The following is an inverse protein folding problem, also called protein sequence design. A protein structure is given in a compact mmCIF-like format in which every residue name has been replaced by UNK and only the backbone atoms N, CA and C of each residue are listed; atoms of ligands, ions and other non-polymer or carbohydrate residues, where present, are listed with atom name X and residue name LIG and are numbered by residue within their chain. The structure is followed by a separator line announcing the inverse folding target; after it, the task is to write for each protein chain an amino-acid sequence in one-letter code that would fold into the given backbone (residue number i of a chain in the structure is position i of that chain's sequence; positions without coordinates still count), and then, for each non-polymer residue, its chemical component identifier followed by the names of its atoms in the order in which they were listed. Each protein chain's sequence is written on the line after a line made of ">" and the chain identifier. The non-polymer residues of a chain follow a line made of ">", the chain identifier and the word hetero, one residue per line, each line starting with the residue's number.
data_IF_930025705705
#
_entry.id   IF_930025705705
#
_cell.length_a   1.000
_cell.length_b   1.000
_cell.length_c   1.000
_cell.angle_alpha   90.00
_cell.angle_beta   90.00
_cell.angle_gamma   90.00
#
_symmetry.space_group_name_H-M   'P 1'
#
loop_
_entity.id
_entity.type
_entity.pdbx_description
1 polymer ?
#
# COMPACT_ATOMS: atom_id res chain seq x y z
N UNK A 1 -12.26 52.56 23.20
CA UNK A 1 -12.55 51.11 23.58
C UNK A 1 -13.31 50.65 22.27
N UNK A 2 -12.75 49.98 20.65
CA UNK A 2 -13.14 49.33 19.83
C UNK A 2 -13.07 47.86 19.96
N UNK A 3 -14.33 47.00 19.99
CA UNK A 3 -14.52 45.44 20.07
C UNK A 3 -13.57 44.81 18.67
N UNK A 4 -13.07 44.03 18.85
CA UNK A 4 -12.90 43.14 17.77
C UNK A 4 -14.12 41.91 17.95
N UNK A 5 -14.44 41.90 16.55
CA UNK A 5 -15.08 40.69 16.11
C UNK A 5 -14.73 40.04 15.03
N UNK A 6 -14.73 38.70 14.88
CA UNK A 6 -13.81 37.71 13.96
C UNK A 6 -14.83 37.19 12.76
N UNK A 7 -14.27 37.58 11.71
CA UNK A 7 -13.91 37.14 10.31
C UNK A 7 -13.92 35.24 10.71
N UNK A 8 -15.07 34.41 10.41
CA UNK A 8 -15.56 33.59 10.42
C UNK A 8 -15.12 33.12 8.94
N UNK A 9 -13.84 32.20 8.88
CA UNK A 9 -13.96 31.74 6.92
C UNK A 9 -14.22 29.72 6.95
N UNK A 10 -15.43 30.11 6.39
CA UNK A 10 -15.95 29.20 5.65
C UNK A 10 -15.13 28.48 4.43
N UNK A 11 -14.58 27.84 4.72
CA UNK A 11 -13.76 26.55 3.89
C UNK A 11 -14.29 25.38 3.42
N UNK A 12 -15.31 26.31 1.99
CA UNK A 12 -15.94 25.25 1.25
C UNK A 12 -15.33 24.73 0.77
N UNK A 13 -14.61 23.12 0.51
CA UNK A 13 -13.97 22.58 -0.87
C UNK A 13 -14.86 22.63 -2.08
N UNK A 14 -14.36 22.55 -2.89
CA UNK A 14 -15.08 21.85 -4.43
C UNK A 14 -13.93 20.91 -4.91
N UNK A 15 -14.17 19.67 -4.17
CA UNK A 15 -13.56 18.54 -5.37
C UNK A 15 -14.85 17.85 -5.38
N UNK A 16 -14.87 17.68 -6.72
CA UNK A 16 -15.59 17.78 -8.01
C UNK A 16 -15.08 17.01 -8.79
N UNK A 17 -14.41 15.50 -8.79
CA UNK A 17 -14.09 14.69 -9.91
C UNK A 17 -15.22 13.72 -10.00
N UNK A 18 -15.31 14.33 -11.76
CA UNK A 18 -15.83 13.60 -12.78
C UNK A 18 -14.74 12.81 -13.50
N UNK A 19 -14.69 11.46 -13.59
CA UNK A 19 -14.28 10.41 -14.48
C UNK A 19 -14.66 10.52 -15.63
N UNK A 20 -13.50 10.95 -16.77
CA UNK A 20 -13.89 10.45 -18.16
C UNK A 20 -13.51 8.96 -18.30
N UNK A 21 -14.94 8.84 -18.59
CA UNK A 21 -14.95 7.14 -19.16
C UNK A 21 -13.88 7.30 -20.61
N UNK A 22 -13.18 7.21 -20.82
CA UNK A 22 -12.68 7.14 -22.21
C UNK A 22 -12.42 5.93 -23.05
N UNK A 23 -13.19 5.60 -24.23
CA UNK A 23 -14.05 4.80 -25.43
C UNK A 23 -12.61 4.74 -26.54
N UNK A 24 -12.37 3.64 -26.38
CA UNK A 24 -11.58 2.92 -27.41
C UNK A 24 -12.33 2.11 -28.47
N UNK A 25 -12.07 2.42 -29.62
CA UNK A 25 -13.17 1.94 -30.66
C UNK A 25 -11.87 1.27 -31.94
N UNK A 26 -12.60 0.32 -32.45
CA UNK A 26 -11.37 -0.44 -33.62
C UNK A 26 -10.17 -0.62 -34.24
N UNK A 27 -10.02 -2.27 -34.37
CA UNK A 27 -9.33 -2.45 -35.07
C UNK A 27 -8.67 -3.62 -35.41
N UNK A 28 -9.38 -4.86 -36.40
CA UNK A 28 -9.11 -6.16 -36.88
C UNK A 28 -9.20 -7.36 -36.69
N UNK A 29 -10.12 -7.97 -37.17
CA UNK A 29 -10.41 -9.51 -37.15
C UNK A 29 -8.95 -10.07 -37.71
N UNK A 30 -8.39 -11.43 -37.36
CA UNK A 30 -7.36 -11.88 -38.06
C UNK A 30 -7.97 -13.11 -38.18
N UNK A 31 -8.33 -13.72 -39.29
CA UNK A 31 -8.83 -15.13 -39.67
C UNK A 31 -7.35 -15.39 -39.40
N UNK A 32 -7.11 -16.20 -38.43
CA UNK A 32 -6.39 -17.42 -38.44
C UNK A 32 -6.67 -18.81 -38.23
N UNK A 33 -6.98 -19.63 -39.16
CA UNK A 33 -7.01 -20.86 -40.02
C UNK A 33 -6.81 -21.57 -38.94
N UNK A 34 -8.02 -22.40 -38.77
CA UNK A 34 -7.95 -23.94 -38.02
C UNK A 34 -6.98 -25.18 -38.88
N UNK A 35 -6.23 -25.11 -38.06
CA UNK A 35 -5.62 -26.01 -39.03
C UNK A 35 -5.38 -27.75 -37.84
N UNK A 36 -5.98 -28.78 -37.97
CA UNK A 36 -6.24 -29.97 -37.02
C UNK A 36 -5.10 -30.77 -37.31
N UNK A 37 -3.99 -30.89 -36.58
CA UNK A 37 -3.20 -32.29 -36.23
C UNK A 37 -2.96 -32.52 -35.29
N UNK A 38 -3.01 -33.96 -34.62
CA UNK A 38 -2.00 -34.52 -33.93
C UNK A 38 -1.99 -34.46 -32.55
N UNK A 39 -3.03 -35.80 -32.35
CA UNK A 39 -2.70 -36.71 -31.10
C UNK A 39 -1.17 -36.84 -30.35
N UNK A 40 -1.45 -36.00 -28.96
CA UNK A 40 0.02 -36.23 -27.97
C UNK A 40 -0.26 -36.62 -26.84
N UNK A 41 -0.55 -37.42 -26.43
CA UNK A 41 -0.59 -38.24 -24.83
C UNK A 41 0.69 -37.81 -24.26
N UNK A 42 0.93 -36.35 -23.04
CA UNK A 42 1.30 -36.57 -22.08
C UNK A 42 1.45 -35.31 -21.39
N UNK A 43 0.71 -34.93 -19.93
CA UNK A 43 1.08 -34.20 -18.81
C UNK A 43 0.97 -32.80 -18.64
N UNK A 44 -0.68 -32.95 -18.40
CA UNK A 44 -1.09 -31.78 -17.59
C UNK A 44 0.61 -31.11 -16.69
N UNK A 45 0.85 -30.16 -16.80
CA UNK A 45 1.16 -29.41 -15.56
C UNK A 45 0.17 -28.77 -15.12
N UNK A 46 -0.86 -29.55 -14.41
CA UNK A 46 -1.61 -28.96 -13.06
C UNK A 46 0.02 -27.72 -12.15
N UNK A 47 0.49 -26.58 -12.83
CA UNK A 47 1.13 -25.77 -11.82
C UNK A 47 0.28 -24.61 -11.69
N UNK A 48 -0.57 -25.34 -10.59
CA UNK A 48 -1.32 -24.44 -9.46
C UNK A 48 -0.04 -24.29 -8.61
N UNK A 49 0.64 -23.06 -8.50
CA UNK A 49 1.06 -22.33 -7.50
C UNK A 49 1.74 -20.86 -7.65
N UNK A 50 1.11 -19.93 -8.19
CA UNK A 50 1.33 -18.76 -8.38
C UNK A 50 2.33 -18.91 -6.28
N UNK A 51 3.66 -19.35 -6.73
CA UNK A 51 4.60 -18.75 -5.26
C UNK A 51 4.08 -17.74 -5.27
N UNK A 52 3.09 -16.96 -4.82
CA UNK A 52 3.72 -15.81 -4.29
C UNK A 52 4.66 -15.81 -3.40
N UNK A 53 5.89 -15.76 -3.64
CA UNK A 53 6.82 -15.47 -3.43
C UNK A 53 6.65 -14.19 -2.56
N UNK A 54 5.82 -13.96 -1.83
CA UNK A 54 6.22 -13.08 -0.25
C UNK A 54 7.97 -13.33 0.27
N UNK A 55 8.59 -12.14 -0.63
CA UNK A 55 9.83 -12.30 -0.19
C UNK A 55 10.02 -11.15 1.01
N UNK A 56 9.80 -11.67 2.00
CA UNK A 56 9.66 -10.88 3.25
C UNK A 56 11.27 -10.71 3.49
N UNK A 57 11.90 -10.04 2.91
CA UNK A 57 13.27 -9.27 2.76
C UNK A 57 13.51 -8.05 4.25
N UNK A 58 12.30 -7.96 4.81
CA UNK A 58 12.65 -7.20 6.49
C UNK A 58 13.02 -7.86 7.45
N UNK A 59 13.67 -7.13 8.03
CA UNK A 59 13.80 -8.15 9.28
C UNK A 59 13.05 -8.36 10.28
N UNK A 60 12.84 -9.42 11.28
CA UNK A 60 11.92 -9.45 12.34
C UNK A 60 11.93 -8.49 13.46
N UNK A 61 12.68 -7.79 13.29
CA UNK A 61 12.89 -6.86 14.74
C UNK A 61 12.36 -5.62 14.01
N UNK A 62 12.17 -5.15 12.50
CA UNK A 62 11.86 -4.14 11.51
C UNK A 62 10.34 -4.05 11.56
N UNK A 63 9.82 -5.47 11.34
CA UNK A 63 8.27 -5.36 11.41
C UNK A 63 7.85 -5.38 12.69
N UNK A 64 8.44 -5.86 14.06
CA UNK A 64 7.86 -5.37 15.04
C UNK A 64 7.93 -4.00 15.66
N UNK A 65 8.87 -3.06 15.48
CA UNK A 65 9.21 -1.79 15.96
C UNK A 65 8.37 -1.04 14.82
N UNK A 66 7.71 -1.75 13.69
CA UNK A 66 6.21 -1.05 12.89
C UNK A 66 4.76 -1.45 13.17
N UNK A 67 4.73 -2.38 13.86
CA UNK A 67 3.56 -2.73 14.39
C UNK A 67 3.46 -1.96 15.67
N UNK A 68 4.53 -2.02 16.28
CA UNK A 68 4.26 -0.92 17.66
C UNK A 68 4.39 0.42 17.84
N UNK A 69 5.03 0.97 16.30
CA UNK A 69 4.50 2.15 16.38
C UNK A 69 2.72 2.45 15.66
N UNK A 70 2.50 0.96 14.79
CA UNK A 70 1.23 1.44 14.01
C UNK A 70 0.18 1.26 15.33
N UNK A 71 0.88 0.74 16.60
CA UNK A 71 -0.30 0.11 17.86
C UNK A 71 -0.46 1.63 18.40
N UNK A 72 0.93 2.21 18.33
CA UNK A 72 0.85 3.56 19.74
C UNK A 72 -0.12 4.34 18.77
N UNK A 73 0.06 5.16 17.47
CA UNK A 73 -1.08 5.54 16.37
C UNK A 73 -2.11 5.16 16.63
N UNK A 74 -2.55 4.30 16.25
CA UNK A 74 -3.71 3.85 15.97
C UNK A 74 -4.68 3.45 17.60
N UNK A 75 -4.00 3.81 18.71
CA UNK A 75 -4.40 3.44 19.94
C UNK A 75 -5.07 2.25 19.89
N UNK A 76 -4.50 1.23 19.75
CA UNK A 76 -4.97 -0.29 19.51
C UNK A 76 -4.63 -1.12 20.87
N UNK A 77 -6.04 -1.73 21.31
CA UNK A 77 -5.19 -2.52 22.55
C UNK A 77 -4.47 -3.96 22.35
N UNK A 78 -3.53 -4.11 23.20
CA UNK A 78 -2.10 -5.14 23.29
C UNK A 78 -2.89 -6.05 22.70
N UNK A 79 -4.04 -6.84 22.99
CA UNK A 79 -4.67 -8.24 22.76
C UNK A 79 -5.04 -7.89 20.87
N UNK A 80 -4.81 -6.98 20.34
CA UNK A 80 -4.98 -6.84 18.52
C UNK A 80 -3.82 -7.40 18.15
N UNK A 81 -4.45 -8.41 17.56
CA UNK A 81 -3.23 -9.16 16.82
C UNK A 81 -2.81 -8.33 15.33
N UNK A 82 -1.06 -7.92 15.20
CA UNK A 82 -1.38 -7.53 14.34
C UNK A 82 -0.26 -8.14 13.58
N UNK A 83 -0.63 -8.53 12.34
CA UNK A 83 0.01 -9.29 11.43
C UNK A 83 1.00 -8.81 10.46
N UNK A 84 2.10 -9.46 9.34
CA UNK A 84 2.57 -8.50 8.51
C UNK A 84 1.53 -8.32 7.42
N UNK A 85 0.61 -9.20 7.02
CA UNK A 85 0.24 -9.24 6.19
C UNK A 85 -1.35 -8.27 6.17
N UNK A 86 -1.46 -7.87 7.17
CA UNK A 86 -2.79 -6.82 7.92
C UNK A 86 -2.48 -5.68 7.29
N UNK A 87 -3.56 -4.91 6.67
CA UNK A 87 -3.85 -3.83 5.52
C UNK A 87 -3.92 -2.79 6.63
N UNK A 88 -3.05 -1.42 6.21
CA UNK A 88 -3.71 -0.41 7.69
C UNK A 88 -4.93 0.31 7.62
N UNK A 89 -5.54 0.05 6.34
CA UNK A 89 -7.05 0.23 6.39
C UNK A 89 -8.25 -0.73 7.00
N UNK A 90 -7.51 -2.12 7.14
CA UNK A 90 -8.21 -3.07 8.04
C UNK A 90 -8.17 -2.77 9.39
N UNK A 91 -7.01 -2.44 9.94
CA UNK A 91 -6.35 -1.80 11.21
C UNK A 91 -7.73 -0.58 11.55
N UNK A 92 -8.46 0.21 10.81
CA UNK A 92 -9.00 1.47 11.40
C UNK A 92 -7.85 2.57 10.87
N UNK A 93 -7.06 2.61 10.62
CA UNK A 93 -6.07 3.79 9.56
C UNK A 93 -6.62 4.68 9.11
N UNK A 94 -6.81 5.93 8.52
CA UNK A 94 -7.26 7.05 7.77
C UNK A 94 -6.47 7.40 7.29
N UNK A 95 -6.42 7.69 5.91
CA UNK A 95 -5.91 9.02 5.25
C UNK A 95 -4.39 9.66 6.52
N UNK A 96 -5.22 9.93 7.30
CA UNK A 96 -4.02 10.51 8.48
C UNK A 96 -3.15 10.00 8.97
N UNK A 97 -3.96 8.97 9.56
CA UNK A 97 -3.21 7.86 10.32
C UNK A 97 -2.03 7.45 9.41
N UNK A 98 -1.99 7.15 8.43
CA UNK A 98 -1.24 7.08 7.70
C UNK A 98 -0.17 7.49 7.42
N UNK A 99 -0.39 9.15 6.80
CA UNK A 99 0.83 9.94 7.47
C UNK A 99 1.58 10.32 8.40
N UNK A 100 0.77 10.14 9.29
CA UNK A 100 1.25 10.26 10.66
C UNK A 100 2.32 8.95 11.09
N UNK A 101 1.95 7.82 10.54
CA UNK A 101 2.72 6.56 11.18
C UNK A 101 3.82 6.68 9.95
N UNK A 102 3.83 7.10 8.70
CA UNK A 102 4.64 7.16 7.51
C UNK A 102 6.58 8.11 8.39
N UNK A 103 5.79 9.14 9.11
CA UNK A 103 6.09 10.70 9.70
C UNK A 103 7.40 9.48 10.85
N UNK A 104 6.33 9.16 11.65
CA UNK A 104 7.35 8.59 13.19
C UNK A 104 7.90 7.05 12.51
N UNK A 105 7.88 6.64 11.35
CA UNK A 105 8.73 5.26 11.03
C UNK A 105 10.44 6.47 10.28
N UNK A 106 9.78 7.03 9.69
CA UNK A 106 10.78 8.03 9.26
C UNK A 106 12.12 8.32 10.29
N UNK A 107 11.31 9.02 11.34
CA UNK A 107 11.99 9.37 12.37
C UNK A 107 12.81 8.65 13.46
N UNK A 108 11.82 7.65 13.53
CA UNK A 108 12.68 6.43 14.44
C UNK A 108 13.97 5.73 13.42
N UNK A 109 13.56 5.32 12.25
CA UNK A 109 14.76 4.96 11.29
C UNK A 109 15.70 5.50 11.13
N UNK A 110 15.20 7.39 10.92
CA UNK A 110 16.32 8.19 10.54
C UNK A 110 16.37 8.37 8.99
N UNK A 111 15.41 7.75 8.08
CA UNK A 111 15.25 7.45 6.66
C UNK A 111 14.38 8.59 6.08
N UNK A 112 14.00 8.78 4.69
CA UNK A 112 13.13 9.57 4.26
C UNK A 112 12.44 8.85 2.85
N UNK A 113 11.46 8.70 2.91
CA UNK A 113 10.25 7.64 2.46
C UNK A 113 9.51 9.26 1.45
N UNK A 114 9.49 9.04 0.03
CA UNK A 114 8.76 9.62 -0.44
C UNK A 114 7.39 9.61 -0.22
N UNK A 115 6.33 10.74 -0.18
CA UNK A 115 5.09 10.59 0.37
C UNK A 115 4.43 9.76 -0.99
N UNK A 116 5.23 9.58 -2.45
CA UNK A 116 4.31 8.87 -3.20
C UNK A 116 4.41 7.46 -2.93
N UNK A 117 5.35 7.13 -2.91
CA UNK A 117 5.95 5.48 -2.16
C UNK A 117 5.38 5.64 -0.82
N UNK A 118 5.16 6.26 0.31
CA UNK A 118 4.30 5.92 1.35
C UNK A 118 2.90 5.67 1.20
N UNK A 119 2.27 6.50 0.38
CA UNK A 119 0.27 6.46 0.31
C UNK A 119 -0.04 4.76 -0.90
N UNK A 120 1.68 4.11 -1.62
CA UNK A 120 1.24 2.89 -1.83
C UNK A 120 1.50 1.97 -1.04
N UNK A 121 1.55 2.62 0.35
CA UNK A 121 2.16 1.41 1.10
C UNK A 121 0.52 0.81 1.39
N UNK A 122 0.12 -0.15 1.62
CA UNK A 122 -0.54 -0.72 2.00
C UNK A 122 -1.00 -2.20 3.18
N UNK A 123 0.22 -2.71 3.63
CA UNK A 123 0.27 -3.44 4.59
C UNK A 123 1.37 -3.52 5.17
N UNK A 124 1.64 -3.75 7.21
CA UNK A 124 2.93 -3.46 7.34
C UNK A 124 4.11 -4.45 6.91
N UNK A 125 3.94 -5.48 6.42
CA UNK A 125 5.13 -5.55 5.70
C UNK A 125 5.81 -4.84 4.47
N UNK A 126 4.98 -4.31 3.81
CA UNK A 126 4.98 -3.54 2.72
C UNK A 126 5.77 -2.43 3.18
N UNK A 127 5.38 -1.90 4.61
CA UNK A 127 6.05 -0.92 5.61
C UNK A 127 7.42 -1.24 5.77
N UNK A 128 7.82 -2.28 6.36
CA UNK A 128 9.12 -2.93 7.20
C UNK A 128 9.83 -3.36 5.43
N UNK A 129 9.45 -3.63 4.78
CA UNK A 129 10.48 -3.84 3.62
C UNK A 129 10.71 -2.37 2.88
N UNK A 130 10.14 -1.51 2.91
CA UNK A 130 10.62 -0.66 2.04
C UNK A 130 11.61 -0.02 3.40
N UNK A 131 11.16 0.05 4.36
CA UNK A 131 12.02 1.04 5.77
C UNK A 131 13.38 0.00 5.60
N UNK A 132 13.80 -1.51 5.54
CA UNK A 132 14.65 -2.56 5.41
C UNK A 132 15.59 -1.70 4.19
N UNK A 133 15.28 -1.80 3.23
CA UNK A 133 15.67 -1.26 1.87
C UNK A 133 16.84 0.38 1.90
N UNK A 134 15.93 1.22 2.49
CA UNK A 134 16.51 2.68 3.11
C UNK A 134 17.61 2.31 4.31
N UNK A 135 17.48 1.34 5.44
CA UNK A 135 17.99 1.33 5.88
C UNK A 135 19.63 0.50 5.80
N UNK A 136 19.39 -0.71 4.68
CA UNK A 136 20.81 -1.10 3.96
C UNK A 136 21.40 -0.35 2.93
N UNK A 137 20.62 0.65 2.33
CA UNK A 137 21.13 1.68 1.58
C UNK A 137 21.88 3.02 2.14
N UNK A 138 21.78 3.23 3.70
CA UNK A 138 22.67 3.75 4.53
C UNK A 138 23.65 3.26 5.29
N UNK A 139 23.68 1.83 5.17
CA UNK A 139 25.23 1.01 6.03
C UNK A 139 26.30 0.85 5.39
#
# INVERSE_FOLDING_TARGET
>A
MPSVSASSATFTFPFRLTFPTSQVNNGKACNLKMVSLGWAKNGFPSLRTSRFRVSCAAKPETVQKVCDIVRKQLALPAETELTPESKFSALGADSLDTVEIVMSLEEEFGISVEEESSQNITTIQEAADLIEKFVESKA
#
